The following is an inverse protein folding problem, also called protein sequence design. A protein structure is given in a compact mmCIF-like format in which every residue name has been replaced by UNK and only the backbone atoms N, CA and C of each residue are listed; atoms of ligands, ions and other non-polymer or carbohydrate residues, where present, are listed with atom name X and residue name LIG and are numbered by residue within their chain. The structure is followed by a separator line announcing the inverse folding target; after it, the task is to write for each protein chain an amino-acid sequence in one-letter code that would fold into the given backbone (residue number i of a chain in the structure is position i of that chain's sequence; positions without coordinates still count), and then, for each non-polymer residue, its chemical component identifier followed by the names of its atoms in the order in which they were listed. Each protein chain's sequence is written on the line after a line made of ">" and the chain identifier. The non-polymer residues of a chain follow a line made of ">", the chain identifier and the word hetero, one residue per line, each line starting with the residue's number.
data_IF_233394243834
#
_entry.id   IF_233394243834
#
_cell.length_a   1.000
_cell.length_b   1.000
_cell.length_c   1.000
_cell.angle_alpha   90.00
_cell.angle_beta   90.00
_cell.angle_gamma   90.00
#
_symmetry.space_group_name_H-M   'P 1'
#
loop_
_entity.id
_entity.type
_entity.pdbx_description
1 polymer ?
2 non-polymer ?
3 non-polymer ?
4 water ?
#
# COMPACT_ATOMS: atom_id res chain seq x y z
N UNK A 3 -4.29 25.57 5.02
CA UNK A 3 -4.99 24.88 3.90
C UNK A 3 -4.79 23.35 3.97
N UNK A 4 -5.85 22.63 4.35
CA UNK A 4 -5.83 21.17 4.40
C UNK A 4 -5.95 20.63 2.97
N UNK A 5 -4.95 19.91 2.48
CA UNK A 5 -4.99 19.38 1.12
C UNK A 5 -5.92 18.16 1.02
N UNK A 6 -6.42 17.89 -0.18
CA UNK A 6 -7.35 16.78 -0.44
C UNK A 6 -6.89 15.83 -1.55
N UNK A 7 -5.59 15.85 -1.84
CA UNK A 7 -5.07 15.09 -2.95
C UNK A 7 -4.41 13.80 -2.52
N UNK A 8 -4.86 12.68 -3.08
CA UNK A 8 -4.21 11.38 -2.88
C UNK A 8 -3.13 11.29 -3.97
N UNK A 9 -1.88 11.13 -3.56
CA UNK A 9 -0.79 10.97 -4.53
C UNK A 9 -0.34 9.51 -4.51
N UNK A 10 -0.75 8.77 -5.53
CA UNK A 10 -0.43 7.38 -5.66
C UNK A 10 1.08 7.17 -5.91
N UNK A 11 1.64 6.10 -5.33
CA UNK A 11 3.04 5.70 -5.56
C UNK A 11 4.19 6.51 -4.97
N UNK A 12 3.85 7.45 -4.08
CA UNK A 12 4.85 8.25 -3.39
C UNK A 12 4.62 8.12 -1.88
N UNK A 13 5.70 8.28 -1.10
CA UNK A 13 5.54 8.21 0.35
C UNK A 13 4.65 9.31 0.86
N UNK A 14 3.90 9.04 1.93
CA UNK A 14 3.06 10.05 2.58
C UNK A 14 3.60 10.25 3.98
N UNK A 15 3.36 11.42 4.55
CA UNK A 15 3.84 11.74 5.89
C UNK A 15 2.69 12.07 6.83
N UNK A 16 2.84 11.68 8.09
CA UNK A 16 1.79 11.92 9.08
C UNK A 16 1.99 13.26 9.80
N UNK A 17 1.22 13.46 10.88
CA UNK A 17 1.34 14.64 11.74
C UNK A 17 2.77 14.79 12.31
N UNK A 18 3.42 13.68 12.62
CA UNK A 18 4.77 13.67 13.18
C UNK A 18 5.86 13.89 12.10
N UNK A 19 5.47 13.98 10.83
CA UNK A 19 6.45 14.08 9.76
C UNK A 19 7.07 12.73 9.43
N UNK A 20 6.45 11.66 9.89
CA UNK A 20 6.95 10.30 9.63
C UNK A 20 6.21 9.65 8.47
N UNK A 21 6.91 8.77 7.76
CA UNK A 21 6.30 8.08 6.62
C UNK A 21 5.11 7.26 7.08
N UNK A 22 3.98 7.38 6.40
CA UNK A 22 2.79 6.60 6.74
C UNK A 22 3.09 5.15 6.33
N UNK A 23 3.22 4.28 7.32
CA UNK A 23 3.64 2.88 7.14
C UNK A 23 2.57 1.89 7.57
N UNK A 24 1.64 1.63 6.67
CA UNK A 24 0.51 0.73 6.90
C UNK A 24 0.26 -0.04 5.62
N UNK A 25 0.94 -1.17 5.47
CA UNK A 25 0.85 -1.97 4.25
C UNK A 25 -0.07 -3.17 4.42
N UNK A 26 -0.58 -3.70 3.31
CA UNK A 26 -1.58 -4.80 3.33
C UNK A 26 -2.75 -4.36 4.20
N UNK A 27 -3.13 -3.11 4.01
CA UNK A 27 -4.08 -2.43 4.88
C UNK A 27 -5.55 -2.58 4.59
N UNK A 28 -6.35 -1.99 5.48
CA UNK A 28 -7.78 -1.79 5.28
C UNK A 28 -8.07 -0.46 5.93
N UNK A 29 -9.29 0.06 5.72
CA UNK A 29 -9.76 1.26 6.39
C UNK A 29 -11.13 0.98 7.03
N UNK A 30 -11.33 1.48 8.25
CA UNK A 30 -12.59 1.29 8.96
C UNK A 30 -13.10 2.69 9.36
N UNK A 31 -14.31 3.03 8.96
CA UNK A 31 -14.87 4.33 9.29
C UNK A 31 -15.56 4.24 10.64
N UNK A 32 -15.45 5.30 11.43
CA UNK A 32 -16.09 5.39 12.73
C UNK A 32 -16.16 6.83 13.25
N UNK A 33 -17.39 7.27 13.49
CA UNK A 33 -17.68 8.62 14.01
C UNK A 33 -17.03 9.76 13.27
N UNK A 34 -17.13 9.72 11.95
CA UNK A 34 -16.59 10.80 11.14
C UNK A 34 -15.10 10.71 10.87
N UNK A 35 -14.44 9.69 11.41
CA UNK A 35 -13.00 9.48 11.16
C UNK A 35 -12.73 8.15 10.45
N UNK A 36 -11.64 8.10 9.70
CA UNK A 36 -11.22 6.88 9.00
C UNK A 36 -9.97 6.33 9.70
N UNK A 37 -9.96 5.02 9.94
CA UNK A 37 -8.85 4.35 10.62
C UNK A 37 -8.21 3.38 9.67
N UNK A 38 -6.93 3.66 9.35
CA UNK A 38 -6.14 2.89 8.43
C UNK A 38 -5.29 1.89 9.21
N UNK A 39 -5.57 0.60 9.09
CA UNK A 39 -4.76 -0.41 9.76
C UNK A 39 -3.88 -1.13 8.76
N UNK A 40 -2.63 -1.37 9.12
CA UNK A 40 -1.74 -2.12 8.25
C UNK A 40 -0.49 -2.62 8.92
N UNK A 41 0.38 -3.19 8.12
CA UNK A 41 1.66 -3.71 8.56
C UNK A 41 2.62 -2.54 8.65
N UNK A 42 3.27 -2.40 9.82
CA UNK A 42 4.19 -1.31 10.14
C UNK A 42 5.58 -1.85 9.80
N UNK A 43 5.85 -1.89 8.49
CA UNK A 43 7.01 -2.59 7.95
C UNK A 43 8.38 -2.11 8.40
N UNK A 44 9.34 -3.03 8.44
CA UNK A 44 10.75 -2.72 8.71
C UNK A 44 11.57 -2.95 7.46
N UNK A 45 12.67 -2.21 7.33
CA UNK A 45 13.61 -2.37 6.19
C UNK A 45 14.68 -3.41 6.53
N UNK A 46 14.65 -3.87 7.78
CA UNK A 46 15.64 -4.82 8.28
C UNK A 46 15.30 -6.28 7.91
N UNK A 47 14.05 -6.67 8.09
CA UNK A 47 13.61 -8.02 7.73
C UNK A 47 12.11 -8.05 7.48
N UNK A 48 11.65 -9.16 6.92
CA UNK A 48 10.25 -9.43 6.69
C UNK A 48 9.53 -9.85 8.00
N UNK A 49 10.25 -9.94 9.13
CA UNK A 49 9.64 -10.36 10.41
C UNK A 49 8.58 -9.38 10.88
N UNK A 50 7.63 -9.89 11.65
CA UNK A 50 6.52 -9.11 12.16
C UNK A 50 7.05 -7.94 12.99
N UNK A 51 6.76 -6.73 12.54
CA UNK A 51 7.22 -5.53 13.18
C UNK A 51 6.04 -4.75 13.77
N UNK A 52 4.88 -5.41 13.88
CA UNK A 52 3.68 -4.78 14.44
C UNK A 52 2.68 -4.33 13.39
N UNK A 53 1.43 -4.15 13.83
CA UNK A 53 0.40 -3.61 12.98
C UNK A 53 0.14 -2.18 13.47
N UNK A 54 0.18 -1.22 12.55
CA UNK A 54 -0.02 0.18 12.87
C UNK A 54 -1.44 0.61 12.63
N UNK A 55 -1.78 1.79 13.14
CA UNK A 55 -3.08 2.42 12.91
C UNK A 55 -2.91 3.92 12.79
N UNK A 56 -3.49 4.48 11.73
CA UNK A 56 -3.51 5.93 11.49
C UNK A 56 -4.97 6.35 11.34
N UNK A 57 -5.27 7.62 11.61
CA UNK A 57 -6.64 8.10 11.41
C UNK A 57 -6.64 9.41 10.66
N UNK A 58 -7.77 9.73 10.06
CA UNK A 58 -7.93 11.00 9.36
C UNK A 58 -9.41 11.35 9.28
N UNK A 59 -9.74 12.58 8.93
CA UNK A 59 -11.14 12.97 8.76
C UNK A 59 -11.46 13.16 7.27
N UNK A 60 -10.46 12.96 6.42
CA UNK A 60 -10.59 13.18 4.96
C UNK A 60 -9.93 12.15 4.05
N UNK A 61 -9.40 11.06 4.62
CA UNK A 61 -8.67 10.01 3.85
C UNK A 61 -7.36 10.48 3.19
N UNK A 62 -6.82 11.61 3.64
CA UNK A 62 -5.60 12.16 3.03
C UNK A 62 -4.54 12.56 4.05
N UNK A 63 -4.96 13.27 5.10
CA UNK A 63 -4.03 13.75 6.12
C UNK A 63 -4.08 12.85 7.36
N UNK A 64 -3.15 11.90 7.39
CA UNK A 64 -3.11 10.87 8.39
C UNK A 64 -2.40 11.24 9.69
N UNK A 65 -3.00 10.86 10.82
CA UNK A 65 -2.42 11.08 12.14
C UNK A 65 -2.03 9.70 12.66
N UNK A 66 -0.85 9.60 13.25
CA UNK A 66 -0.43 8.33 13.82
C UNK A 66 -1.22 8.09 15.11
N UNK A 67 -1.89 6.94 15.23
CA UNK A 67 -2.59 6.61 16.47
C UNK A 67 -1.61 5.81 17.32
N UNK A 68 -1.24 4.62 16.87
CA UNK A 68 -0.28 3.81 17.63
C UNK A 68 -0.02 2.50 16.92
N UNK A 69 0.96 1.75 17.43
CA UNK A 69 1.15 0.39 16.95
C UNK A 69 0.05 -0.31 17.75
N UNK A 70 -1.01 -0.70 17.06
CA UNK A 70 -2.17 -1.33 17.72
C UNK A 70 -1.95 -2.78 18.19
N UNK A 71 -0.95 -3.46 17.62
CA UNK A 71 -0.54 -4.80 18.06
C UNK A 71 0.95 -4.96 17.73
N UNK A 72 1.80 -4.96 18.75
CA UNK A 72 3.23 -5.08 18.49
C UNK A 72 3.68 -6.51 18.43
N UNK A 74 4.91 -9.79 19.77
CA UNK A 74 4.66 -10.44 21.06
C UNK A 74 5.96 -11.07 21.60
N UNK A 75 5.91 -11.59 22.83
CA UNK A 75 7.09 -12.22 23.48
C UNK A 75 7.26 -13.69 23.12
N UNK A 76 6.18 -14.28 22.63
CA UNK A 76 6.20 -15.65 22.16
C UNK A 76 4.95 -15.85 21.32
N UNK A 77 4.81 -17.06 20.76
CA UNK A 77 3.61 -17.41 20.00
C UNK A 77 3.68 -17.12 18.51
N UNK A 78 2.50 -17.16 17.88
CA UNK A 78 2.37 -17.01 16.44
C UNK A 78 2.77 -15.63 15.91
N UNK A 79 2.81 -14.62 16.76
CA UNK A 79 3.23 -13.27 16.38
C UNK A 79 4.40 -12.85 17.27
N UNK A 80 5.14 -13.83 17.74
CA UNK A 80 6.31 -13.60 18.58
C UNK A 80 7.55 -13.46 17.72
N UNK A 81 8.72 -13.63 18.32
CA UNK A 81 9.97 -13.54 17.58
C UNK A 81 10.04 -14.56 16.45
N UNK A 82 10.66 -14.17 15.34
CA UNK A 82 10.83 -15.01 14.17
C UNK A 82 9.54 -15.46 13.50
N UNK A 83 8.53 -14.60 13.60
CA UNK A 83 7.25 -14.84 12.98
C UNK A 83 6.94 -13.74 11.97
N UNK A 84 6.06 -14.07 11.04
CA UNK A 84 5.57 -13.14 10.05
C UNK A 84 4.15 -12.77 10.46
N UNK A 85 3.79 -11.50 10.30
CA UNK A 85 2.43 -11.04 10.56
C UNK A 85 1.98 -10.14 9.40
N UNK A 86 0.94 -10.54 8.68
CA UNK A 86 0.51 -9.78 7.51
C UNK A 86 -0.99 -9.63 7.38
N UNK A 87 -1.35 -8.66 6.52
CA UNK A 87 -2.70 -8.37 6.08
C UNK A 87 -3.74 -8.21 7.17
N UNK A 88 -3.38 -7.44 8.19
CA UNK A 88 -4.27 -7.15 9.26
C UNK A 88 -5.58 -6.54 8.73
N UNK A 89 -6.71 -6.99 9.27
CA UNK A 89 -8.04 -6.45 8.93
C UNK A 89 -8.78 -6.32 10.25
N UNK A 90 -9.65 -5.32 10.36
CA UNK A 90 -10.42 -5.11 11.59
C UNK A 90 -11.90 -4.90 11.27
N UNK A 92 -15.81 -4.22 13.32
CA UNK A 92 -16.54 -3.95 14.55
C UNK A 92 -17.64 -5.00 14.63
N UNK A 93 -17.58 -5.87 15.62
CA UNK A 93 -18.61 -6.90 15.84
C UNK A 93 -19.94 -6.24 16.26
N UNK A 94 -20.97 -6.34 15.42
CA UNK A 94 -22.24 -5.69 15.70
C UNK A 94 -22.91 -6.02 17.03
N UNK A 95 -23.03 -7.31 17.36
CA UNK A 95 -23.72 -7.71 18.57
C UNK A 95 -22.96 -7.38 19.85
N UNK A 96 -21.64 -7.30 19.80
CA UNK A 96 -20.88 -7.02 21.02
C UNK A 96 -20.29 -5.61 21.08
N UNK A 97 -20.15 -4.96 19.92
CA UNK A 97 -19.51 -3.64 19.83
C UNK A 97 -17.99 -3.77 19.89
N UNK A 98 -17.49 -4.99 19.99
CA UNK A 98 -16.06 -5.22 20.10
C UNK A 98 -15.36 -5.13 18.75
N UNK A 99 -14.11 -4.67 18.76
CA UNK A 99 -13.32 -4.57 17.54
C UNK A 99 -12.49 -5.83 17.49
N UNK A 100 -12.64 -6.59 16.42
CA UNK A 100 -11.91 -7.82 16.25
C UNK A 100 -10.99 -7.67 15.03
N UNK A 102 -7.97 -9.52 12.63
CA UNK A 102 -7.60 -10.81 12.08
C UNK A 102 -6.31 -10.61 11.32
N UNK A 104 -2.79 -12.91 9.12
CA UNK A 104 -2.05 -14.10 8.70
C UNK A 104 -0.74 -14.06 9.46
N UNK A 105 -0.54 -15.02 10.36
CA UNK A 105 0.69 -15.19 11.15
C UNK A 105 1.42 -16.35 10.52
N UNK A 106 2.73 -16.40 10.62
CA UNK A 106 3.44 -17.49 9.98
C UNK A 106 4.87 -17.50 10.46
N UNK A 107 5.65 -18.47 10.01
CA UNK A 107 7.07 -18.46 10.32
C UNK A 107 7.75 -17.72 9.17
N UNK A 109 9.61 -18.74 6.79
CA UNK A 109 9.62 -19.45 5.54
C UNK A 109 8.18 -19.66 5.04
N UNK A 110 7.21 -18.99 5.65
CA UNK A 110 5.79 -19.17 5.30
C UNK A 110 5.36 -20.67 5.34
N UNK A 111 5.96 -21.45 6.25
CA UNK A 111 5.64 -22.88 6.38
C UNK A 111 4.81 -23.20 7.64
N UNK A 112 4.37 -22.18 8.36
CA UNK A 112 3.55 -22.42 9.55
C UNK A 112 2.40 -21.42 9.65
N UNK A 113 1.52 -21.39 8.64
CA UNK A 113 0.44 -20.40 8.62
C UNK A 113 -0.63 -20.60 9.66
N UNK A 114 -1.10 -19.48 10.21
CA UNK A 114 -2.19 -19.42 11.18
C UNK A 114 -2.98 -18.14 11.00
N UNK A 115 -4.29 -18.23 10.80
CA UNK A 115 -5.11 -17.03 10.82
C UNK A 115 -5.29 -16.76 12.29
N UNK A 116 -4.97 -15.56 12.75
CA UNK A 116 -5.09 -15.26 14.16
C UNK A 116 -6.07 -14.13 14.36
N UNK A 117 -6.46 -13.91 15.60
CA UNK A 117 -7.35 -12.81 15.94
C UNK A 117 -6.97 -12.16 17.25
N UNK A 118 -7.39 -10.93 17.37
CA UNK A 118 -7.14 -10.10 18.51
C UNK A 118 -8.37 -9.20 18.73
N UNK A 119 -8.48 -8.61 19.92
CA UNK A 119 -9.63 -7.77 20.21
C UNK A 119 -9.22 -6.51 20.94
N UNK A 120 -10.13 -5.52 20.92
CA UNK A 120 -9.95 -4.27 21.66
C UNK A 120 -11.35 -3.67 21.89
N UNK A 121 -11.52 -2.94 22.98
CA UNK A 121 -12.83 -2.35 23.24
C UNK A 121 -12.93 -1.00 22.52
N UNK A 122 -11.80 -0.49 22.00
CA UNK A 122 -11.78 0.77 21.23
C UNK A 122 -11.08 0.51 19.90
N UNK A 123 -11.45 1.30 18.89
CA UNK A 123 -10.97 1.09 17.53
C UNK A 123 -9.45 1.19 17.40
N UNK A 124 -8.84 2.17 18.06
CA UNK A 124 -7.39 2.37 17.99
C UNK A 124 -6.69 2.17 19.34
N UNK A 125 -7.23 1.27 20.17
CA UNK A 125 -6.62 0.94 21.46
C UNK A 125 -5.55 -0.13 21.32
N UNK A 126 -5.06 -0.64 22.45
CA UNK A 126 -4.05 -1.70 22.45
C UNK A 126 -4.78 -3.04 22.33
N UNK A 127 -4.63 -3.70 21.18
CA UNK A 127 -5.34 -4.97 20.97
C UNK A 127 -4.68 -6.09 21.73
N UNK A 128 -5.47 -7.11 22.08
CA UNK A 128 -5.00 -8.25 22.83
C UNK A 128 -5.11 -9.50 21.92
N UNK A 129 -3.98 -10.11 21.62
CA UNK A 129 -3.97 -11.29 20.74
C UNK A 129 -4.56 -12.50 21.48
N UNK A 130 -5.43 -13.26 20.82
CA UNK A 130 -6.04 -14.49 21.39
C UNK A 130 -5.58 -15.79 20.69
N UNK A 131 -4.65 -15.65 19.75
CA UNK A 131 -4.12 -16.81 19.08
C UNK A 131 -4.92 -17.18 17.84
N UNK A 132 -4.83 -18.45 17.43
CA UNK A 132 -5.51 -18.91 16.26
C UNK A 132 -7.01 -18.74 16.30
N UNK A 133 -7.55 -18.28 15.17
CA UNK A 133 -8.98 -18.20 14.97
C UNK A 133 -9.35 -19.64 14.63
N UNK A 134 -10.16 -20.29 15.48
CA UNK A 134 -10.47 -21.72 15.32
C UNK A 134 -11.70 -22.05 14.46
N UNK A 135 -11.57 -23.08 13.61
CA UNK A 135 -12.66 -23.65 12.79
C UNK A 135 -12.65 -25.14 13.12
N UNK A 136 -13.79 -25.67 13.55
CA UNK A 136 -13.90 -27.06 14.01
C UNK A 136 -12.91 -27.34 15.15
N UNK A 137 -12.64 -26.30 15.96
CA UNK A 137 -11.74 -26.42 17.10
C UNK A 137 -10.26 -26.57 16.77
N UNK A 138 -9.90 -26.19 15.54
CA UNK A 138 -8.52 -26.30 15.08
C UNK A 138 -8.13 -25.01 14.34
N UNK A 139 -6.83 -24.70 14.32
CA UNK A 139 -6.40 -23.51 13.60
C UNK A 139 -6.71 -23.60 12.12
N UNK A 140 -6.84 -22.44 11.49
CA UNK A 140 -7.04 -22.32 10.05
C UNK A 140 -5.62 -22.06 9.55
N UNK A 141 -5.00 -23.07 8.95
CA UNK A 141 -3.61 -23.01 8.52
C UNK A 141 -3.51 -22.54 7.08
N UNK A 142 -3.80 -21.25 6.88
CA UNK A 142 -3.84 -20.64 5.57
C UNK A 142 -3.13 -19.28 5.54
N UNK A 143 -2.94 -18.74 4.34
CA UNK A 143 -2.08 -17.57 4.14
C UNK A 143 -2.79 -16.20 3.95
N UNK A 144 -2.78 -15.62 2.73
CA UNK A 144 -3.40 -14.31 2.52
C UNK A 144 -4.87 -14.36 2.89
N UNK A 146 -8.57 -11.82 4.01
CA UNK A 146 -9.31 -10.58 3.99
C UNK A 146 -10.56 -10.74 4.83
N UNK A 147 -11.35 -9.67 4.88
CA UNK A 147 -12.60 -9.71 5.59
C UNK A 147 -13.68 -9.01 4.81
N UNK A 148 -14.92 -9.45 5.07
CA UNK A 148 -16.10 -8.81 4.53
C UNK A 148 -17.18 -8.81 5.59
N UNK A 149 -17.83 -7.67 5.77
CA UNK A 149 -18.96 -7.53 6.71
C UNK A 149 -20.18 -7.27 5.85
N UNK A 150 -21.11 -8.22 5.83
CA UNK A 150 -22.29 -8.11 4.96
C UNK A 150 -23.28 -7.10 5.52
N UNK A 151 -24.25 -6.75 4.70
CA UNK A 151 -25.26 -5.76 5.00
C UNK A 151 -26.11 -6.06 6.27
N UNK A 152 -26.35 -7.35 6.54
CA UNK A 152 -27.12 -7.75 7.72
C UNK A 152 -26.26 -7.83 8.99
N UNK A 153 -24.96 -7.56 8.87
CA UNK A 153 -24.07 -7.64 10.03
C UNK A 153 -23.25 -8.93 10.10
N UNK A 154 -23.49 -9.89 9.20
CA UNK A 154 -22.73 -11.13 9.22
C UNK A 154 -21.26 -10.83 8.86
N UNK A 155 -20.33 -11.46 9.57
CA UNK A 155 -18.90 -11.27 9.33
C UNK A 155 -18.31 -12.48 8.64
N UNK A 156 -17.38 -12.23 7.72
CA UNK A 156 -16.72 -13.28 6.97
C UNK A 156 -15.20 -13.15 6.94
N UNK A 157 -14.51 -14.29 6.92
CA UNK A 157 -13.07 -14.35 6.74
C UNK A 157 -12.87 -14.80 5.29
N UNK A 158 -12.09 -14.04 4.52
CA UNK A 158 -11.81 -14.40 3.14
C UNK A 158 -10.39 -14.97 3.06
N UNK A 159 -10.18 -15.97 2.22
CA UNK A 159 -8.84 -16.50 2.04
C UNK A 159 -8.47 -16.69 0.57
N UNK A 160 -7.17 -16.79 0.33
CA UNK A 160 -6.62 -17.09 -1.00
C UNK A 160 -7.31 -18.37 -1.50
N UNK A 161 -7.53 -18.45 -2.81
CA UNK A 161 -8.22 -19.60 -3.41
C UNK A 161 -9.72 -19.39 -3.43
N UNK A 162 -10.21 -18.34 -2.76
CA UNK A 162 -11.63 -18.06 -2.69
C UNK A 162 -12.35 -18.84 -1.60
N UNK A 163 -11.66 -19.19 -0.52
CA UNK A 163 -12.28 -19.87 0.62
C UNK A 163 -12.92 -18.76 1.47
N UNK A 164 -14.12 -19.01 1.97
CA UNK A 164 -14.84 -18.01 2.78
C UNK A 164 -15.46 -18.67 4.00
N UNK A 165 -15.17 -18.13 5.18
CA UNK A 165 -15.72 -18.66 6.42
C UNK A 165 -16.69 -17.67 7.03
N UNK A 166 -17.86 -18.13 7.44
CA UNK A 166 -18.80 -17.28 8.17
C UNK A 166 -18.35 -17.27 9.64
N UNK A 167 -18.26 -16.09 10.22
CA UNK A 167 -17.84 -15.98 11.60
C UNK A 167 -19.05 -16.05 12.51
N UNK A 168 -18.79 -16.42 13.77
CA UNK A 168 -19.82 -16.49 14.80
C UNK A 168 -20.34 -15.10 15.08
N UNK A 169 -21.46 -15.03 15.78
CA UNK A 169 -22.11 -13.77 16.07
C UNK A 169 -21.18 -12.84 16.85
N UNK A 170 -20.29 -13.39 17.69
CA UNK A 170 -19.33 -12.58 18.44
C UNK A 170 -18.02 -12.35 17.67
N UNK A 171 -17.94 -12.83 16.43
CA UNK A 171 -16.80 -12.61 15.54
C UNK A 171 -15.47 -13.27 15.95
N UNK A 172 -15.50 -14.19 16.91
CA UNK A 172 -14.28 -14.80 17.46
C UNK A 172 -14.04 -16.28 17.13
N UNK A 173 -14.94 -16.86 16.33
CA UNK A 173 -14.87 -18.23 15.93
C UNK A 173 -15.30 -18.31 14.46
N UNK A 174 -14.65 -19.20 13.70
CA UNK A 174 -15.00 -19.46 12.32
C UNK A 174 -15.94 -20.65 12.38
N UNK A 175 -17.24 -20.42 12.16
CA UNK A 175 -18.22 -21.51 12.31
C UNK A 175 -18.42 -22.42 11.11
N UNK A 176 -18.60 -21.83 9.94
CA UNK A 176 -18.91 -22.59 8.70
C UNK A 176 -18.15 -22.09 7.47
N UNK A 177 -17.57 -23.03 6.73
CA UNK A 177 -16.88 -22.73 5.48
C UNK A 177 -18.01 -22.66 4.43
N UNK A 178 -18.48 -21.45 4.16
CA UNK A 178 -19.60 -21.23 3.23
C UNK A 178 -19.17 -21.25 1.77
N UNK A 179 -17.89 -21.00 1.49
CA UNK A 179 -17.35 -21.12 0.12
C UNK A 179 -16.03 -21.88 0.24
N UNK A 180 -15.95 -23.02 -0.42
CA UNK A 180 -14.77 -23.85 -0.33
C UNK A 180 -13.73 -23.50 -1.40
N UNK A 181 -14.10 -22.64 -2.34
CA UNK A 181 -13.19 -22.28 -3.42
C UNK A 181 -13.97 -21.61 -4.52
N UNK A 182 -13.31 -20.75 -5.28
CA UNK A 182 -13.97 -20.02 -6.34
C UNK A 182 -13.28 -20.32 -7.66
N UNK A 183 -14.06 -20.68 -8.68
CA UNK A 183 -13.56 -21.00 -10.03
C UNK A 183 -12.28 -21.83 -10.10
N UNK A 184 -12.14 -22.79 -9.19
CA UNK A 184 -10.94 -23.61 -9.09
C UNK A 184 -9.71 -22.72 -9.06
N UNK A 185 -9.82 -21.59 -8.37
CA UNK A 185 -8.71 -20.61 -8.36
C UNK A 185 -7.58 -20.83 -7.37
N UNK A 186 -6.54 -20.06 -7.65
CA UNK A 186 -5.26 -20.09 -7.01
C UNK A 186 -4.84 -18.62 -6.78
N UNK A 187 -5.83 -17.73 -6.59
CA UNK A 187 -5.56 -16.31 -6.41
C UNK A 187 -5.26 -15.99 -4.96
N UNK A 188 -4.60 -14.85 -4.70
CA UNK A 188 -4.29 -14.44 -3.34
C UNK A 188 -4.74 -13.01 -3.03
N UNK A 189 -4.23 -12.42 -1.95
CA UNK A 189 -4.67 -11.10 -1.47
C UNK A 189 -6.13 -10.86 -1.74
N UNK A 190 -7.03 -11.66 -1.12
CA UNK A 190 -8.46 -11.52 -1.39
C UNK A 190 -9.08 -10.28 -0.78
N UNK A 191 -10.08 -9.74 -1.45
CA UNK A 191 -10.81 -8.58 -0.97
C UNK A 191 -12.21 -8.75 -1.50
N UNK A 193 -16.37 -6.79 -1.62
CA UNK A 193 -17.29 -5.70 -1.32
C UNK A 193 -18.58 -5.95 -2.12
N UNK A 194 -19.61 -5.17 -1.82
CA UNK A 194 -20.91 -5.34 -2.46
C UNK A 194 -21.36 -4.04 -3.07
N UNK A 195 -21.97 -4.09 -4.25
CA UNK A 195 -22.50 -2.89 -4.87
C UNK A 195 -23.72 -3.20 -5.73
N UNK A 196 -24.86 -2.63 -5.34
CA UNK A 196 -26.13 -2.78 -6.06
C UNK A 196 -26.55 -4.24 -6.15
N UNK A 197 -26.49 -4.94 -5.02
CA UNK A 197 -26.88 -6.34 -4.98
C UNK A 197 -25.91 -7.32 -5.59
N UNK A 198 -24.74 -6.84 -6.05
CA UNK A 198 -23.72 -7.71 -6.62
C UNK A 198 -22.50 -7.74 -5.69
N UNK A 199 -22.08 -8.97 -5.38
CA UNK A 199 -20.91 -9.22 -4.55
C UNK A 199 -19.70 -9.38 -5.45
N UNK A 200 -18.60 -8.72 -5.09
CA UNK A 200 -17.37 -8.74 -5.88
C UNK A 200 -16.21 -9.33 -5.08
N UNK A 201 -15.53 -10.32 -5.67
CA UNK A 201 -14.44 -11.02 -5.00
C UNK A 201 -13.18 -10.78 -5.81
N UNK A 202 -12.22 -10.04 -5.26
CA UNK A 202 -10.98 -9.70 -5.95
C UNK A 202 -9.77 -10.53 -5.47
N UNK A 203 -8.84 -10.83 -6.39
CA UNK A 203 -7.63 -11.60 -6.10
C UNK A 203 -6.43 -11.17 -6.95
N UNK A 204 -5.24 -11.47 -6.47
CA UNK A 204 -4.04 -11.24 -7.24
C UNK A 204 -3.50 -12.59 -7.65
N UNK A 205 -2.66 -12.59 -8.68
CA UNK A 205 -2.00 -13.82 -9.11
C UNK A 205 -0.81 -14.02 -8.16
N UNK A 206 -0.23 -15.21 -8.17
CA UNK A 206 0.90 -15.50 -7.28
C UNK A 206 2.21 -15.12 -7.92
N UNK A 207 2.62 -13.86 -7.81
CA UNK A 207 3.90 -13.42 -8.36
C UNK A 207 4.76 -12.75 -7.29
N UNK A 208 4.72 -13.30 -6.08
CA UNK A 208 5.51 -12.80 -4.95
C UNK A 208 5.26 -11.30 -4.80
N UNK A 209 6.31 -10.53 -4.50
CA UNK A 209 6.20 -9.09 -4.37
C UNK A 209 6.04 -8.37 -5.71
N UNK A 210 6.20 -9.09 -6.82
CA UNK A 210 6.04 -8.48 -8.14
C UNK A 210 4.55 -8.31 -8.38
N UNK A 211 4.17 -7.31 -9.18
CA UNK A 211 2.75 -7.01 -9.40
C UNK A 211 2.24 -7.70 -10.68
N UNK A 212 0.94 -7.91 -10.72
CA UNK A 212 0.30 -8.62 -11.83
C UNK A 212 -1.13 -8.12 -12.05
N UNK A 213 -1.75 -8.54 -13.14
CA UNK A 213 -3.10 -8.10 -13.46
C UNK A 213 -4.04 -8.87 -12.55
N UNK A 214 -4.51 -8.21 -11.50
CA UNK A 214 -5.43 -8.81 -10.55
C UNK A 214 -6.78 -9.07 -11.25
N UNK A 215 -7.59 -9.96 -10.68
CA UNK A 215 -8.85 -10.36 -11.30
C UNK A 215 -10.00 -10.48 -10.29
N UNK A 216 -11.22 -10.68 -10.80
CA UNK A 216 -12.38 -10.76 -9.91
C UNK A 216 -13.49 -11.68 -10.37
N UNK A 217 -14.38 -11.95 -9.41
CA UNK A 217 -15.54 -12.80 -9.60
C UNK A 217 -16.74 -12.05 -9.08
N UNK A 218 -17.92 -12.44 -9.55
CA UNK A 218 -19.17 -11.85 -9.10
C UNK A 218 -20.12 -12.93 -8.63
N UNK A 219 -21.07 -12.53 -7.80
CA UNK A 219 -22.05 -13.45 -7.23
C UNK A 219 -23.24 -12.67 -6.67
N UNK A 220 -24.44 -13.30 -6.61
CA UNK A 220 -25.64 -12.68 -6.07
C UNK A 220 -25.72 -12.80 -4.53
N UNK A 221 -24.81 -13.60 -3.96
CA UNK A 221 -24.68 -13.75 -2.51
C UNK A 221 -23.25 -14.22 -2.20
N UNK A 222 -22.83 -14.03 -0.95
CA UNK A 222 -21.49 -14.42 -0.50
C UNK A 222 -21.19 -15.89 -0.75
N UNK A 223 -22.22 -16.70 -0.65
CA UNK A 223 -22.09 -18.15 -0.77
C UNK A 223 -21.84 -18.59 -2.21
N UNK A 224 -22.25 -17.74 -3.15
CA UNK A 224 -22.11 -18.04 -4.58
C UNK A 224 -23.46 -17.89 -5.27
N UNK A 225 -23.58 -18.39 -6.50
CA UNK A 225 -22.52 -19.00 -7.30
C UNK A 225 -21.58 -17.92 -7.84
N UNK A 226 -20.28 -18.21 -7.87
CA UNK A 226 -19.29 -17.22 -8.32
C UNK A 226 -18.91 -17.40 -9.77
N UNK A 227 -19.04 -16.33 -10.56
CA UNK A 227 -18.70 -16.35 -11.98
C UNK A 227 -17.42 -15.55 -12.24
N UNK A 228 -16.52 -16.10 -13.06
CA UNK A 228 -15.26 -15.40 -13.32
C UNK A 228 -15.50 -14.24 -14.29
N UNK A 229 -14.92 -13.09 -13.96
CA UNK A 229 -15.08 -11.88 -14.78
C UNK A 229 -13.78 -11.35 -15.39
N UNK A 230 -12.63 -11.87 -14.95
CA UNK A 230 -11.35 -11.42 -15.48
C UNK A 230 -10.79 -10.21 -14.75
N UNK A 231 -10.06 -9.38 -15.49
CA UNK A 231 -9.38 -8.21 -14.93
C UNK A 231 -10.33 -7.05 -14.63
N UNK A 232 -10.02 -6.28 -13.58
CA UNK A 232 -10.78 -5.06 -13.24
C UNK A 232 -9.95 -3.79 -13.52
N UNK A 233 -8.70 -3.97 -13.95
CA UNK A 233 -7.80 -2.88 -14.31
C UNK A 233 -7.18 -3.23 -15.67
N UNK A 234 -6.81 -2.22 -16.47
CA UNK A 234 -6.34 -2.51 -17.82
C UNK A 234 -5.22 -3.53 -17.91
N UNK A 235 -5.32 -4.38 -18.93
CA UNK A 235 -4.35 -5.44 -19.19
C UNK A 235 -2.95 -4.80 -19.37
N UNK A 236 -1.95 -5.39 -18.72
CA UNK A 236 -0.58 -4.90 -18.78
C UNK A 236 -0.23 -3.82 -17.77
N UNK A 237 -1.23 -3.26 -17.08
CA UNK A 237 -0.99 -2.22 -16.08
C UNK A 237 -0.50 -2.83 -14.76
N UNK A 238 -0.66 -4.15 -14.60
CA UNK A 238 -0.30 -4.89 -13.39
C UNK A 238 -1.03 -4.26 -12.21
N UNK A 239 -2.33 -4.08 -12.39
CA UNK A 239 -3.23 -3.43 -11.42
C UNK A 239 -2.62 -2.08 -10.97
N UNK A 240 -2.19 -1.31 -11.97
CA UNK A 240 -1.52 -0.04 -11.80
C UNK A 240 -0.35 -0.20 -10.86
N UNK A 241 0.47 -1.20 -11.16
CA UNK A 241 1.63 -1.56 -10.36
C UNK A 241 1.29 -1.65 -8.86
N UNK A 242 0.28 -2.47 -8.55
CA UNK A 242 -0.09 -2.73 -7.15
C UNK A 242 -0.62 -4.14 -6.95
N UNK A 243 -0.85 -4.49 -5.69
CA UNK A 243 -1.47 -5.75 -5.34
C UNK A 243 -2.65 -5.40 -4.45
N UNK A 244 -3.83 -5.85 -4.85
CA UNK A 244 -5.03 -5.61 -4.09
C UNK A 244 -4.83 -5.85 -2.61
N UNK A 245 -5.43 -5.00 -1.79
CA UNK A 245 -5.45 -5.24 -0.36
C UNK A 245 -6.86 -5.12 0.23
N UNK A 246 -7.69 -4.22 -0.31
CA UNK A 246 -8.99 -3.92 0.24
C UNK A 246 -9.76 -2.99 -0.72
N UNK A 247 -11.06 -2.83 -0.51
CA UNK A 247 -11.88 -1.91 -1.30
C UNK A 247 -12.77 -1.19 -0.30
N UNK A 248 -12.55 0.12 -0.14
CA UNK A 248 -13.27 0.91 0.85
C UNK A 248 -14.41 1.73 0.26
N UNK A 249 -15.63 1.64 0.83
CA UNK A 249 -16.75 2.42 0.31
C UNK A 249 -16.63 3.93 0.59
N UNK A 250 -16.55 4.68 -0.49
CA UNK A 250 -16.40 6.11 -0.44
C UNK A 250 -17.81 6.71 -0.66
N UNK A 251 -18.38 7.40 0.33
CA UNK A 251 -19.71 8.03 0.15
C UNK A 251 -19.59 9.40 -0.53
N UNK A 252 -20.44 9.66 -1.53
CA UNK A 252 -20.44 10.95 -2.23
C UNK A 252 -21.88 11.31 -2.59
N UNK A 253 -22.54 12.00 -1.67
CA UNK A 253 -23.95 12.37 -1.81
C UNK A 253 -24.72 11.19 -1.28
N UNK A 254 -25.85 10.88 -1.91
CA UNK A 254 -26.66 9.71 -1.51
C UNK A 254 -26.11 8.36 -2.05
N UNK A 255 -25.00 8.40 -2.80
CA UNK A 255 -24.40 7.20 -3.38
C UNK A 255 -23.03 6.90 -2.77
N UNK A 256 -22.53 5.70 -3.01
CA UNK A 256 -21.21 5.27 -2.53
C UNK A 256 -20.41 4.80 -3.75
N UNK A 257 -19.09 5.02 -3.72
CA UNK A 257 -18.19 4.66 -4.81
C UNK A 257 -17.06 3.80 -4.22
N UNK A 258 -16.87 2.59 -4.74
CA UNK A 258 -15.80 1.79 -4.15
C UNK A 258 -14.40 2.34 -4.45
N UNK A 260 -10.57 1.43 -4.55
CA UNK A 260 -9.65 0.33 -4.62
C UNK A 260 -8.41 0.73 -3.85
N UNK A 262 -4.49 -0.74 -3.12
CA UNK A 262 -3.45 -1.70 -3.46
C UNK A 262 -2.13 -1.30 -2.87
N UNK A 263 -1.24 -2.28 -2.70
CA UNK A 263 0.11 -2.04 -2.24
C UNK A 263 1.10 -2.06 -3.38
N UNK A 264 1.90 -1.01 -3.49
CA UNK A 264 3.01 -0.98 -4.43
C UNK A 264 4.22 -1.34 -3.57
N UNK A 265 4.36 -2.62 -3.32
CA UNK A 265 5.43 -3.12 -2.48
C UNK A 265 6.78 -2.75 -3.02
N UNK A 266 7.77 -2.73 -2.12
CA UNK A 266 9.14 -2.45 -2.48
C UNK A 266 10.05 -3.33 -1.64
N UNK A 267 10.11 -4.60 -2.02
CA UNK A 267 10.99 -5.52 -1.34
C UNK A 267 12.41 -5.16 -1.76
N UNK A 268 13.33 -5.05 -0.80
CA UNK A 268 13.24 -5.25 0.65
C UNK A 268 13.04 -4.01 1.54
N UNK A 269 13.27 -2.80 1.03
CA UNK A 269 13.15 -1.60 1.84
C UNK A 269 11.72 -1.09 1.82
N UNK A 270 10.85 -1.85 2.47
CA UNK A 270 9.43 -1.61 2.47
C UNK A 270 9.07 -0.43 3.38
N UNK A 271 9.75 -0.30 4.52
CA UNK A 271 9.41 0.76 5.50
C UNK A 271 9.35 2.13 4.87
N UNK A 272 10.38 2.47 4.10
CA UNK A 272 10.45 3.79 3.47
C UNK A 272 9.89 3.87 2.07
N UNK A 273 10.06 2.82 1.27
CA UNK A 273 9.72 2.90 -0.15
C UNK A 273 8.46 2.23 -0.66
N UNK A 274 7.83 1.34 0.11
CA UNK A 274 6.56 0.73 -0.33
C UNK A 274 5.54 1.84 -0.34
N UNK A 275 4.73 1.90 -1.39
CA UNK A 275 3.75 2.96 -1.50
C UNK A 275 2.35 2.42 -1.75
N UNK A 276 1.39 3.33 -1.92
CA UNK A 276 0.01 2.92 -2.06
C UNK A 276 -0.58 3.33 -3.39
N UNK A 277 -1.55 2.55 -3.86
CA UNK A 277 -2.28 2.87 -5.06
C UNK A 277 -3.77 2.78 -4.76
N UNK A 278 -4.40 3.94 -4.53
CA UNK A 278 -5.84 4.03 -4.29
C UNK A 278 -6.52 4.68 -5.50
N UNK A 280 -10.74 5.41 -7.29
CA UNK A 280 -12.18 5.12 -7.36
C UNK A 280 -12.44 4.09 -8.46
N UNK A 282 -15.20 1.99 -11.09
CA UNK A 282 -16.49 2.13 -11.78
C UNK A 282 -17.19 0.78 -11.80
N UNK A 283 -18.49 0.79 -11.51
CA UNK A 283 -19.29 -0.42 -11.48
C UNK A 283 -20.53 -0.29 -12.31
N UNK A 284 -20.75 -1.21 -13.23
CA UNK A 284 -21.98 -1.24 -14.04
C UNK A 284 -22.45 -2.68 -14.06
N UNK A 285 -23.33 -3.04 -13.12
CA UNK A 285 -23.80 -4.41 -13.00
C UNK A 285 -22.65 -5.26 -12.54
N UNK A 286 -22.33 -6.33 -13.27
CA UNK A 286 -21.21 -7.22 -12.91
C UNK A 286 -19.85 -6.75 -13.48
N UNK A 287 -19.86 -5.66 -14.24
CA UNK A 287 -18.63 -5.09 -14.80
C UNK A 287 -17.96 -4.15 -13.81
N UNK A 288 -16.72 -4.46 -13.45
CA UNK A 288 -15.92 -3.65 -12.53
C UNK A 288 -14.70 -3.12 -13.28
N UNK A 289 -14.38 -1.83 -13.16
CA UNK A 289 -13.22 -1.28 -13.85
C UNK A 289 -12.60 -0.01 -13.25
N UNK A 290 -11.33 0.19 -13.55
CA UNK A 290 -10.58 1.41 -13.21
C UNK A 290 -9.88 1.74 -14.56
N UNK A 291 -10.64 2.26 -15.54
CA UNK A 291 -10.05 2.42 -16.88
C UNK A 291 -8.90 3.41 -17.09
N UNK A 292 -8.71 4.37 -16.19
CA UNK A 292 -7.71 5.40 -16.36
C UNK A 292 -6.92 5.59 -15.09
N UNK A 293 -5.60 5.54 -15.17
CA UNK A 293 -4.75 5.72 -14.01
C UNK A 293 -4.66 7.18 -13.60
N UNK A 294 -4.89 7.46 -12.32
CA UNK A 294 -4.77 8.82 -11.80
C UNK A 294 -3.63 8.84 -10.77
N UNK A 295 -2.45 9.33 -11.17
CA UNK A 295 -1.37 9.43 -10.18
C UNK A 295 -1.69 10.38 -9.03
N UNK A 296 -2.56 11.36 -9.28
CA UNK A 296 -2.99 12.30 -8.26
C UNK A 296 -4.46 12.60 -8.49
N UNK A 297 -5.27 12.47 -7.44
CA UNK A 297 -6.70 12.74 -7.56
C UNK A 297 -7.28 13.39 -6.30
N UNK A 298 -8.32 14.19 -6.51
CA UNK A 298 -8.95 14.91 -5.42
C UNK A 298 -10.04 14.03 -4.79
N UNK A 299 -9.86 13.74 -3.51
CA UNK A 299 -10.75 12.81 -2.79
C UNK A 299 -12.17 13.36 -2.64
N UNK A 300 -12.31 14.67 -2.47
CA UNK A 300 -13.63 15.32 -2.38
C UNK A 300 -14.35 15.34 -3.73
N UNK A 301 -13.59 15.60 -4.79
CA UNK A 301 -14.15 15.75 -6.15
C UNK A 301 -14.15 14.47 -7.00
N UNK A 302 -13.42 13.45 -6.57
CA UNK A 302 -13.28 12.20 -7.34
C UNK A 302 -12.88 12.43 -8.79
N UNK A 303 -11.92 13.34 -8.99
CA UNK A 303 -11.40 13.59 -10.32
C UNK A 303 -9.88 13.76 -10.26
N UNK A 304 -9.18 13.44 -11.36
CA UNK A 304 -7.74 13.61 -11.32
C UNK A 304 -7.34 15.07 -11.24
N UNK A 305 -6.18 15.32 -10.68
CA UNK A 305 -5.65 16.67 -10.61
C UNK A 305 -4.16 16.60 -10.87
N UNK A 306 -3.54 17.73 -11.19
CA UNK A 306 -2.11 17.77 -11.43
C UNK A 306 -1.46 18.99 -10.75
N UNK A 307 -1.76 19.20 -9.45
CA UNK A 307 -1.19 20.36 -8.74
C UNK A 307 0.33 20.35 -8.60
N UNK A 308 0.93 19.16 -8.62
CA UNK A 308 2.38 19.07 -8.47
C UNK A 308 3.11 19.74 -9.64
N UNK A 309 2.47 19.79 -10.81
CA UNK A 309 3.07 20.41 -11.99
C UNK A 309 2.82 21.92 -12.04
N UNK A 310 2.04 22.46 -11.09
CA UNK A 310 1.77 23.90 -11.02
C UNK A 310 2.93 24.76 -10.47
N UNK A 311 3.93 24.13 -9.86
CA UNK A 311 5.09 24.87 -9.32
C UNK A 311 6.14 25.24 -10.36
N UNK A 312 7.17 25.96 -9.90
CA UNK A 312 8.27 26.40 -10.77
C UNK A 312 9.24 25.26 -11.03
N UNK A 313 9.61 25.08 -12.30
CA UNK A 313 10.55 24.07 -12.74
C UNK A 313 11.99 24.44 -12.39
N UNK A 314 12.77 23.45 -11.96
CA UNK A 314 14.20 23.65 -11.70
C UNK A 314 14.90 23.24 -12.99
N UNK A 315 15.72 24.13 -13.55
CA UNK A 315 16.41 23.80 -14.79
C UNK A 315 17.43 22.70 -14.49
N UNK A 316 17.23 21.54 -15.10
CA UNK A 316 18.11 20.37 -14.91
C UNK A 316 19.54 20.62 -15.40
N UNK A 317 19.71 21.56 -16.32
CA UNK A 317 21.03 21.88 -16.81
C UNK A 317 21.80 22.68 -15.75
N UNK A 318 21.11 23.20 -14.72
CA UNK A 318 21.74 24.05 -13.71
C UNK A 318 21.80 23.53 -12.28
N UNK A 319 21.36 22.30 -12.03
CA UNK A 319 21.47 21.73 -10.67
C UNK A 319 22.90 21.21 -10.47
N UNK A 320 23.34 21.15 -9.23
CA UNK A 320 24.69 20.71 -8.88
C UNK A 320 24.86 19.18 -8.90
N UNK A 321 25.77 18.68 -9.74
CA UNK A 321 26.08 17.26 -9.84
C UNK A 321 27.38 16.91 -9.12
N UNK A 322 27.43 15.76 -8.46
CA UNK A 322 28.70 15.28 -7.92
C UNK A 322 29.09 14.36 -9.06
N UNK A 323 30.18 14.72 -9.74
CA UNK A 323 30.69 14.00 -10.92
C UNK A 323 29.59 13.91 -11.99
N UNK A 324 29.51 14.97 -12.80
CA UNK A 324 28.52 15.08 -13.87
C UNK A 324 28.71 14.03 -14.96
N UNK A 325 29.92 13.51 -15.10
CA UNK A 325 30.20 12.45 -16.06
C UNK A 325 29.42 11.15 -15.74
N UNK A 326 29.02 10.95 -14.47
CA UNK A 326 28.24 9.77 -14.06
C UNK A 326 26.79 9.78 -14.56
N UNK A 327 26.34 10.95 -15.00
CA UNK A 327 24.97 11.15 -15.44
C UNK A 327 24.84 11.28 -16.95
N UNK A 328 23.84 10.60 -17.51
CA UNK A 328 23.50 10.67 -18.92
C UNK A 328 22.46 11.77 -18.98
N UNK A 329 22.81 12.87 -19.64
CA UNK A 329 21.99 14.08 -19.72
C UNK A 329 21.31 14.24 -21.08
N UNK A 330 20.00 14.45 -21.07
CA UNK A 330 19.21 14.67 -22.27
C UNK A 330 18.26 15.83 -21.95
N UNK A 331 17.48 16.24 -22.96
CA UNK A 331 16.48 17.29 -22.77
C UNK A 331 15.37 16.73 -21.86
N UNK A 332 15.13 17.39 -20.73
CA UNK A 332 14.11 16.94 -19.78
C UNK A 332 14.27 15.55 -19.16
N UNK A 333 15.50 15.05 -19.07
CA UNK A 333 15.73 13.74 -18.45
C UNK A 333 17.19 13.49 -18.15
N UNK A 334 17.49 13.10 -16.90
CA UNK A 334 18.86 12.72 -16.50
C UNK A 334 18.85 11.41 -15.73
N UNK A 335 19.80 10.53 -16.01
CA UNK A 335 19.83 9.21 -15.39
C UNK A 335 21.24 8.74 -15.07
N UNK A 336 21.36 7.88 -14.06
CA UNK A 336 22.65 7.32 -13.64
C UNK A 336 22.47 6.03 -12.88
N UNK A 337 23.48 5.16 -12.95
CA UNK A 337 23.53 3.93 -12.17
C UNK A 337 24.87 3.85 -11.43
N UNK A 338 25.47 5.01 -11.20
CA UNK A 338 26.77 5.04 -10.55
C UNK A 338 26.55 5.30 -9.06
N UNK A 339 26.84 4.28 -8.26
CA UNK A 339 26.67 4.35 -6.82
C UNK A 339 27.36 5.58 -6.25
N UNK A 340 26.64 6.34 -5.44
CA UNK A 340 27.21 7.49 -4.76
C UNK A 340 27.05 8.82 -5.45
N UNK A 341 26.82 8.82 -6.77
CA UNK A 341 26.67 10.10 -7.48
C UNK A 341 25.36 10.76 -7.07
N UNK A 342 25.36 12.10 -7.00
CA UNK A 342 24.23 12.82 -6.50
C UNK A 342 23.88 14.10 -7.25
N UNK A 343 22.65 14.53 -7.02
CA UNK A 343 22.10 15.79 -7.51
C UNK A 343 21.79 16.57 -6.25
N UNK A 344 22.16 17.85 -6.22
CA UNK A 344 21.85 18.70 -5.08
C UNK A 344 21.06 19.91 -5.56
N UNK A 345 19.96 20.21 -4.86
CA UNK A 345 19.07 21.29 -5.23
C UNK A 345 18.73 22.15 -4.01
N UNK A 346 19.16 23.43 -3.99
CA UNK A 346 18.75 24.24 -2.85
C UNK A 346 17.25 24.55 -2.90
N UNK A 347 16.60 24.67 -1.74
CA UNK A 347 15.19 25.06 -1.68
C UNK A 347 14.85 25.74 -0.36
N UNK A 348 13.70 26.40 -0.31
CA UNK A 348 13.30 27.22 0.83
C UNK A 348 12.33 26.56 1.83
N UNK A 349 12.43 25.24 1.99
CA UNK A 349 11.56 24.50 2.91
C UNK A 349 10.19 24.19 2.36
N UNK A 350 9.73 25.02 1.42
CA UNK A 350 8.47 24.82 0.76
C UNK A 350 8.55 23.48 0.02
N UNK A 351 7.41 22.89 -0.23
CA UNK A 351 7.35 21.57 -0.84
C UNK A 351 8.10 21.41 -2.19
N UNK A 352 8.89 20.34 -2.33
CA UNK A 352 9.57 20.05 -3.59
C UNK A 352 9.20 18.65 -4.11
N UNK A 353 8.75 18.59 -5.36
CA UNK A 353 8.37 17.35 -5.99
C UNK A 353 9.45 16.90 -6.97
N UNK A 354 9.71 15.60 -7.00
CA UNK A 354 10.70 14.99 -7.87
C UNK A 354 9.98 14.02 -8.80
N UNK A 356 10.09 11.41 -12.23
CA UNK A 356 10.99 10.55 -12.95
C UNK A 356 10.34 9.31 -13.52
N UNK A 357 11.20 8.44 -14.00
CA UNK A 357 10.74 7.24 -14.65
C UNK A 357 11.23 6.03 -13.94
N UNK A 358 10.35 5.05 -13.84
CA UNK A 358 10.63 3.81 -13.20
C UNK A 358 10.65 2.77 -14.31
N UNK A 359 11.56 1.80 -14.20
CA UNK A 359 11.65 0.74 -15.20
C UNK A 359 12.34 -0.46 -14.63
N UNK A 360 12.40 -1.54 -15.41
CA UNK A 360 12.97 -2.79 -14.94
C UNK A 360 14.49 -2.80 -14.79
N UNK A 361 15.14 -1.67 -15.07
CA UNK A 361 16.58 -1.56 -14.92
C UNK A 361 16.94 -0.59 -13.78
N UNK A 362 15.96 -0.20 -12.97
CA UNK A 362 16.21 0.81 -11.95
C UNK A 362 16.34 0.29 -10.54
N UNK A 363 16.93 1.12 -9.70
CA UNK A 363 17.12 0.80 -8.30
C UNK A 363 16.60 1.88 -7.37
N UNK A 364 17.15 1.87 -6.16
CA UNK A 364 16.76 2.82 -5.15
C UNK A 364 17.57 4.09 -5.19
N UNK A 365 16.88 5.19 -4.95
CA UNK A 365 17.50 6.49 -4.78
C UNK A 365 17.33 6.82 -3.29
N UNK A 366 18.28 7.57 -2.74
CA UNK A 366 18.18 8.00 -1.34
C UNK A 366 18.00 9.50 -1.34
N UNK A 368 17.88 12.86 0.57
CA UNK A 368 18.35 13.49 1.81
C UNK A 368 17.98 14.96 1.81
N UNK A 369 17.62 15.52 2.96
CA UNK A 369 17.38 16.95 3.08
C UNK A 369 18.36 17.48 4.12
N UNK A 370 19.22 18.41 3.71
CA UNK A 370 20.21 19.03 4.59
C UNK A 370 19.73 20.44 4.94
N UNK A 371 20.06 20.95 6.13
CA UNK A 371 19.67 22.32 6.52
C UNK A 371 20.81 23.32 6.26
N UNK A 372 20.77 24.50 6.89
CA UNK A 372 21.80 25.55 6.68
C UNK A 372 23.20 25.10 7.06
N UNK A 373 23.34 24.59 8.28
CA UNK A 373 24.64 24.12 8.77
C UNK A 373 25.14 22.88 8.00
N UNK A 374 24.35 22.41 7.03
CA UNK A 374 24.72 21.27 6.19
C UNK A 374 24.41 19.91 6.79
N UNK A 375 23.71 19.90 7.92
CA UNK A 375 23.40 18.64 8.61
C UNK A 375 22.10 18.02 8.11
N UNK A 376 22.17 16.70 7.93
CA UNK A 376 21.09 15.89 7.38
C UNK A 376 19.94 15.80 8.36
N UNK A 377 18.79 16.35 8.00
CA UNK A 377 17.60 16.31 8.87
C UNK A 377 16.51 15.34 8.36
N UNK A 378 16.75 14.71 7.21
CA UNK A 378 15.82 13.75 6.61
C UNK A 378 16.54 12.81 5.64
N UNK A 379 16.10 11.56 5.57
CA UNK A 379 16.68 10.57 4.66
C UNK A 379 15.77 9.36 4.53
N UNK A 380 15.41 9.00 3.29
CA UNK A 380 14.59 7.81 3.05
C UNK A 380 14.89 7.29 1.66
N UNK A 381 14.57 6.03 1.44
CA UNK A 381 14.78 5.36 0.17
C UNK A 381 13.53 5.44 -0.71
N UNK A 382 13.73 5.64 -2.00
CA UNK A 382 12.66 5.70 -3.01
C UNK A 382 13.01 4.70 -4.12
N UNK A 383 12.07 3.83 -4.44
CA UNK A 383 12.26 2.77 -5.38
C UNK A 383 11.90 3.20 -6.80
N UNK A 384 12.91 3.22 -7.68
CA UNK A 384 12.69 3.57 -9.09
C UNK A 384 12.48 2.32 -9.94
N UNK A 385 12.56 1.13 -9.33
CA UNK A 385 12.23 -0.08 -10.07
C UNK A 385 10.70 -0.21 -10.30
N UNK A 386 10.33 -0.66 -11.49
CA UNK A 386 8.96 -1.02 -11.85
C UNK A 386 9.05 -1.98 -13.05
N UNK A 387 8.23 -3.02 -13.04
CA UNK A 387 8.28 -4.00 -14.13
C UNK A 387 7.88 -3.30 -15.41
N UNK A 388 6.78 -2.55 -15.37
CA UNK A 388 6.31 -1.77 -16.52
C UNK A 388 6.72 -0.34 -16.28
N UNK A 389 7.12 0.34 -17.35
CA UNK A 389 7.52 1.73 -17.30
C UNK A 389 6.47 2.65 -16.71
N UNK A 390 6.90 3.66 -15.98
CA UNK A 390 5.97 4.65 -15.44
C UNK A 390 6.69 5.98 -15.39
N UNK A 391 5.95 7.04 -15.65
CA UNK A 391 6.48 8.40 -15.62
C UNK A 391 5.51 9.15 -14.73
N UNK A 392 6.00 9.63 -13.59
CA UNK A 392 5.14 10.33 -12.61
C UNK A 392 5.97 10.91 -11.48
N UNK A 393 5.30 11.47 -10.49
CA UNK A 393 5.96 11.95 -9.27
C UNK A 393 6.45 10.71 -8.54
N UNK A 394 7.67 10.77 -8.06
CA UNK A 394 8.34 9.69 -7.35
C UNK A 394 8.49 10.01 -5.86
N UNK A 395 8.54 11.31 -5.54
CA UNK A 395 8.76 11.76 -4.19
C UNK A 395 8.40 13.23 -4.04
N UNK A 396 7.92 13.55 -2.85
CA UNK A 396 7.55 14.92 -2.50
C UNK A 396 8.13 15.10 -1.10
N UNK A 397 8.84 16.20 -0.89
CA UNK A 397 9.46 16.46 0.41
C UNK A 397 8.40 16.67 1.47
N UNK A 398 8.71 16.28 2.72
CA UNK A 398 7.73 16.54 3.76
C UNK A 398 7.72 18.06 4.09
N UNK A 399 6.71 18.50 4.82
CA UNK A 399 6.56 19.91 5.18
C UNK A 399 7.71 20.38 6.07
N UNK A 400 8.21 21.57 5.76
CA UNK A 400 9.27 22.19 6.52
C UNK A 400 8.94 23.68 6.64
N UNK A 401 9.38 24.31 7.72
CA UNK A 401 9.13 25.75 7.90
C UNK A 401 10.00 26.52 6.91
N UNK A 402 9.51 27.67 6.43
CA UNK A 402 10.24 28.51 5.48
C UNK A 402 11.68 28.61 5.94
N UNK A 403 12.62 28.20 5.09
CA UNK A 403 14.03 28.24 5.47
C UNK A 403 15.16 28.09 4.45
N UNK A 404 16.16 27.32 4.86
CA UNK A 404 17.45 27.20 4.19
C UNK A 404 17.88 25.74 4.03
N UNK A 405 17.45 25.09 2.96
CA UNK A 405 17.76 23.67 2.83
C UNK A 405 18.37 23.27 1.50
N UNK A 406 18.77 22.00 1.44
CA UNK A 406 19.30 21.38 0.23
C UNK A 406 18.75 19.96 0.08
N UNK A 407 18.14 19.67 -1.08
CA UNK A 407 17.66 18.32 -1.40
C UNK A 407 18.78 17.62 -2.14
N UNK A 408 19.20 16.47 -1.61
CA UNK A 408 20.25 15.70 -2.22
C UNK A 408 19.67 14.34 -2.65
N UNK A 409 19.75 14.06 -3.94
CA UNK A 409 19.25 12.81 -4.50
C UNK A 409 20.46 11.96 -4.79
N UNK A 410 20.56 10.81 -4.14
CA UNK A 410 21.74 9.93 -4.25
C UNK A 410 21.45 8.58 -4.88
N UNK A 411 22.26 8.17 -5.85
CA UNK A 411 22.13 6.85 -6.45
C UNK A 411 22.74 5.85 -5.45
N UNK A 412 21.91 4.98 -4.89
CA UNK A 412 22.35 4.05 -3.85
C UNK A 412 23.10 2.87 -4.40
N UNK A 413 22.73 2.47 -5.61
CA UNK A 413 23.33 1.29 -6.23
C UNK A 413 22.69 0.01 -5.71
N UNK A 414 21.57 0.14 -4.99
CA UNK A 414 20.82 -1.01 -4.46
C UNK A 414 19.79 -1.36 -5.54
N UNK A 415 19.93 -2.55 -6.09
CA UNK A 415 19.02 -3.02 -7.13
C UNK A 415 18.07 -3.99 -6.44
N UNK A 416 16.76 -3.67 -6.43
CA UNK A 416 15.83 -4.57 -5.76
C UNK A 416 15.59 -5.88 -6.49
N UNK A 417 15.87 -7.00 -5.83
CA UNK A 417 15.63 -8.33 -6.38
C UNK A 417 15.06 -9.18 -5.27
N UNK A 418 14.36 -10.25 -5.66
CA UNK A 418 13.80 -11.20 -4.72
C UNK A 418 13.49 -12.49 -5.43
N UNK A 419 13.20 -13.52 -4.64
CA UNK A 419 12.89 -14.82 -5.15
C UNK A 419 11.76 -15.42 -4.33
N UNK A 420 11.25 -16.56 -4.76
CA UNK A 420 10.21 -17.29 -4.01
C UNK A 420 10.46 -18.81 -4.03
N UNK A 421 9.49 -19.58 -3.55
CA UNK A 421 9.61 -21.02 -3.49
C UNK A 421 9.78 -21.66 -4.88
N UNK A 422 9.28 -20.99 -5.91
CA UNK A 422 9.39 -21.51 -7.29
C UNK A 422 10.84 -21.33 -7.83
N UNK A 423 11.67 -20.61 -7.07
CA UNK A 423 13.09 -20.35 -7.39
C UNK A 423 13.28 -19.28 -8.48
N UNK A 424 12.17 -18.68 -8.89
CA UNK A 424 12.18 -17.61 -9.87
C UNK A 424 12.73 -16.33 -9.26
N UNK A 425 13.53 -15.61 -10.04
CA UNK A 425 14.11 -14.35 -9.61
C UNK A 425 13.28 -13.21 -10.19
N UNK A 426 12.85 -12.29 -9.36
CA UNK A 426 12.02 -11.18 -9.77
C UNK A 426 12.81 -9.93 -9.59
N UNK A 427 12.27 -8.84 -10.11
CA UNK A 427 12.87 -7.54 -9.92
C UNK A 427 13.78 -6.98 -10.99
N UNK A 428 14.65 -6.08 -10.53
CA UNK A 428 15.54 -5.28 -11.37
C UNK A 428 16.81 -5.98 -11.75
N UNK A 429 17.41 -5.54 -12.86
CA UNK A 429 18.74 -6.06 -13.25
C UNK A 429 19.82 -4.98 -13.15
N UNK A 430 19.43 -3.77 -12.76
CA UNK A 430 20.39 -2.66 -12.69
C UNK A 430 20.00 -1.70 -11.55
N UNK A 431 20.69 -0.58 -11.41
CA UNK A 431 20.41 0.34 -10.32
C UNK A 431 20.24 1.80 -10.74
N UNK A 432 19.62 1.99 -11.91
CA UNK A 432 19.38 3.34 -12.47
C UNK A 432 18.38 4.15 -11.68
N UNK A 433 18.58 5.47 -11.75
CA UNK A 433 17.66 6.44 -11.18
C UNK A 433 17.50 7.45 -12.30
N UNK A 434 16.26 7.76 -12.68
CA UNK A 434 15.95 8.65 -13.80
C UNK A 434 15.02 9.76 -13.34
N UNK A 435 15.53 10.98 -13.36
CA UNK A 435 14.82 12.17 -12.97
C UNK A 435 14.45 12.96 -14.22
N UNK A 436 13.17 13.32 -14.34
CA UNK A 436 12.66 14.08 -15.49
C UNK A 436 12.35 15.53 -15.10
N UNK A 437 11.89 15.77 -13.88
CA UNK A 437 11.58 17.13 -13.44
C UNK A 437 11.80 17.27 -11.93
N UNK A 438 12.11 18.48 -11.48
CA UNK A 438 12.21 18.79 -10.06
C UNK A 438 11.42 20.10 -9.95
N UNK A 439 10.30 20.05 -9.24
CA UNK A 439 9.40 21.19 -9.16
C UNK A 439 9.33 21.77 -7.76
N UNK A 440 9.63 23.06 -7.65
CA UNK A 440 9.53 23.77 -6.37
C UNK A 440 8.12 24.34 -6.25
N UNK A 441 7.36 23.84 -5.28
CA UNK A 441 6.01 24.34 -5.04
C UNK A 441 6.14 25.46 -4.02
#
# INVERSE_FOLDING_TARGET
>A
GRKTEKVVNNGIPWFDDRGEIVNAHGACIVEENGRYYLFGEYKSDKSNAFPGFSCYSSDDLVNWKFERVVLPXQSSGILGPDRVGERVKVXKCPSTGEYVXYXHADDXNYKDPHIGYATCSTIAGEYKLHGPLLYEGKPIRRWDXGTYQDTDGTGYLLLHGGIVYRLSKDYRTAEEKVVSGVGGSHGESPAXFKKDGTYFFLFSNLTSWEKNDNFYFTAPSVKGPWTRQGLFAPEGSLTYNSQTTFVFPLKCGEDTIPXFXGDRWSYPHQASAATYVWXPXQVDGTKLSIPEYWPSWDVDKLKPVNPLRKGKTVDLKKITFSKEADWKVEEGRISSNVKGSTLSIPFTGSCVAVXGETNCHSGYARXNILDKKGEKIYSSLVDFYSKANDHATRFKTPQLAEGEYTLVIEVTGISPTWTDKTKRIYGSDDCFVTITDIVKL
#
